data_IF_761001650906
#
_entry.id   IF_761001650906
#
_cell.length_a   1.000
_cell.length_b   1.000
_cell.length_c   1.000
_cell.angle_alpha   90.00
_cell.angle_beta   90.00
_cell.angle_gamma   90.00
#
_symmetry.space_group_name_H-M   'P 1'
#
loop_
_entity.id
_entity.type
_entity.pdbx_description
1 polymer ?
#
# COMPACT_ATOMS: atom_id res chain seq x y z
N UNK A 1 -23.51 18.45 -1.74
CA UNK A 1 -22.31 18.09 -2.89
C UNK A 1 -21.50 16.72 -3.21
N UNK A 2 -21.97 16.29 -4.21
CA UNK A 2 -22.23 14.55 -4.62
C UNK A 2 -20.54 14.55 -5.54
N UNK A 3 -19.45 14.33 -4.75
CA UNK A 3 -18.39 14.14 -5.48
C UNK A 3 -18.66 13.28 -6.12
N UNK A 4 -17.98 13.65 -7.55
CA UNK A 4 -17.97 12.46 -8.83
C UNK A 4 -17.67 11.37 -8.40
N UNK A 5 -17.65 10.30 -7.44
CA UNK A 5 -16.75 9.16 -7.18
C UNK A 5 -16.19 8.20 -8.23
N UNK A 6 -16.56 8.27 -9.36
CA UNK A 6 -16.27 8.37 -10.52
C UNK A 6 -14.95 8.92 -11.03
N UNK A 7 -14.78 10.02 -10.81
CA UNK A 7 -13.94 10.77 -12.55
C UNK A 7 -12.10 10.39 -11.24
N UNK A 8 -12.12 10.85 -9.89
CA UNK A 8 -10.68 10.54 -9.31
C UNK A 8 -10.05 8.87 -9.55
N UNK A 9 -10.57 7.88 -9.54
CA UNK A 9 -10.14 6.81 -9.47
C UNK A 9 -10.03 6.48 -10.91
N UNK A 10 -10.63 6.70 -12.48
CA UNK A 10 -10.60 7.16 -13.71
C UNK A 10 -9.37 7.72 -13.89
N UNK A 11 -8.93 8.72 -13.52
CA UNK A 11 -7.73 9.72 -13.54
C UNK A 11 -6.84 9.33 -13.60
N UNK A 12 -6.70 8.27 -12.27
CA UNK A 12 -5.75 7.80 -11.17
C UNK A 12 -5.10 6.56 -12.63
N UNK A 13 -5.98 5.67 -12.94
CA UNK A 13 -5.91 4.53 -13.45
C UNK A 13 -5.92 5.00 -14.50
N UNK A 14 -5.84 6.22 -15.49
CA UNK A 14 -5.57 6.51 -16.81
C UNK A 14 -3.55 6.61 -16.78
N UNK A 15 -3.42 7.32 -15.56
CA UNK A 15 -1.74 7.91 -15.50
C UNK A 15 -0.97 6.72 -14.99
N UNK A 16 -2.08 5.55 -14.50
CA UNK A 16 -1.52 4.43 -14.07
C UNK A 16 -1.00 3.91 -15.35
N UNK A 17 -1.76 3.27 -15.69
CA UNK A 17 -1.66 2.58 -17.80
C UNK A 17 -0.50 3.48 -18.49
N UNK A 18 -0.08 4.57 -18.30
CA UNK A 18 0.35 5.63 -18.85
C UNK A 18 2.07 5.22 -18.39
N UNK A 19 2.23 5.06 -17.33
CA UNK A 19 3.14 4.53 -16.21
C UNK A 19 3.67 2.87 -17.06
N UNK A 20 2.70 2.00 -17.09
CA UNK A 20 2.81 0.58 -17.58
C UNK A 20 3.64 0.37 -19.03
N UNK A 21 3.35 1.34 -19.80
CA UNK A 21 4.46 1.39 -21.04
C UNK A 21 5.96 1.75 -21.61
N UNK A 22 6.12 2.28 -20.45
CA UNK A 22 7.49 2.77 -20.31
C UNK A 22 8.88 2.53 -19.77
N UNK A 23 8.15 1.08 -18.50
CA UNK A 23 8.91 0.58 -18.06
C UNK A 23 8.96 -1.22 -17.42
N UNK A 24 9.11 -1.99 -18.39
CA UNK A 24 9.15 -3.42 -17.99
C UNK A 24 10.56 -3.53 -17.52
N UNK A 25 10.75 -3.75 -15.93
CA UNK A 25 11.67 -4.30 -15.61
C UNK A 25 11.05 -5.70 -14.43
N UNK A 26 10.12 -5.72 -14.34
CA UNK A 26 9.10 -6.42 -13.32
C UNK A 26 7.80 -6.37 -12.74
N UNK A 27 7.25 -7.42 -13.41
CA UNK A 27 6.22 -7.37 -14.14
C UNK A 27 5.47 -7.21 -12.81
N UNK A 28 5.10 -8.27 -12.20
CA UNK A 28 4.72 -8.15 -10.51
C UNK A 28 5.00 -7.22 -9.71
N UNK A 29 6.14 -6.61 -9.11
CA UNK A 29 6.22 -5.64 -8.65
C UNK A 29 5.18 -4.17 -9.26
N UNK A 30 5.08 -4.03 -10.57
CA UNK A 30 4.31 -2.81 -10.90
C UNK A 30 2.63 -3.31 -10.90
N UNK A 31 2.50 -4.94 -11.22
CA UNK A 31 1.19 -5.01 -10.93
C UNK A 31 0.50 -4.78 -9.55
N UNK A 32 1.22 -4.63 -8.47
CA UNK A 32 1.24 -4.82 -7.14
C UNK A 32 1.64 -3.09 -7.03
N UNK A 33 2.00 -2.39 -7.51
CA UNK A 33 1.63 -1.09 -7.29
C UNK A 33 0.88 -0.43 -7.42
N UNK A 34 0.37 -1.10 -8.66
CA UNK A 34 -1.08 -0.33 -9.06
C UNK A 34 -2.29 -0.65 -8.33
N UNK A 35 -2.24 -2.06 -7.46
CA UNK A 35 -3.42 -2.33 -6.52
C UNK A 35 -2.98 -1.71 -4.99
N UNK A 36 -1.54 -1.37 -5.11
CA UNK A 36 -1.50 -0.56 -3.87
C UNK A 36 -1.77 1.13 -3.57
N UNK A 37 -0.99 1.54 -5.15
CA UNK A 37 -1.62 3.28 -5.51
C UNK A 37 -3.45 3.38 -5.20
N UNK A 38 -4.01 2.57 -5.83
CA UNK A 38 -5.88 2.35 -6.02
C UNK A 38 -6.37 1.97 -4.74
N UNK A 39 -5.68 1.42 -3.70
CA UNK A 39 -6.66 1.09 -2.87
C UNK A 39 -6.21 2.40 -1.26
N UNK A 40 -4.94 2.50 -1.40
CA UNK A 40 -4.47 4.03 -0.72
C UNK A 40 -5.49 5.65 -1.18
N UNK A 41 -5.29 5.14 -2.65
CA UNK A 41 -5.79 7.31 -3.27
C UNK A 41 -7.57 6.70 -2.64
N UNK A 42 -7.88 5.09 -2.56
CA UNK A 42 -9.58 5.06 -2.18
C UNK A 42 -9.83 5.39 -0.58
N UNK A 43 -8.59 4.66 -0.08
CA UNK A 43 -8.96 5.27 1.55
C UNK A 43 -8.69 6.30 1.86
N UNK A 44 -7.59 7.12 1.34
CA UNK A 44 -7.41 8.41 1.40
C UNK A 44 -8.91 9.57 0.90
N UNK A 45 -9.27 9.44 -0.16
CA UNK A 45 -10.34 9.64 -0.34
C UNK A 45 -11.78 9.77 0.73
N UNK A 46 -11.66 8.55 1.15
CA UNK A 46 -12.80 8.03 2.22
C UNK A 46 -12.84 8.82 3.67
N UNK A 47 -11.18 8.54 3.44
CA UNK A 47 -10.63 9.46 4.99
C UNK A 47 -11.42 11.05 5.21
N UNK A 48 -10.43 11.76 3.79
CA UNK A 48 -10.80 13.13 3.38
C UNK A 48 -12.11 13.66 3.36
N UNK A 49 -12.75 12.98 2.60
CA UNK A 49 -14.62 12.92 2.62
C UNK A 49 -15.35 13.38 4.01
N UNK A 50 -14.82 11.82 5.17
CA UNK A 50 -15.28 12.19 5.96
C UNK A 50 -14.59 13.08 7.21
N UNK A 51 -13.58 13.65 6.80
CA UNK A 51 -12.70 15.04 7.93
C UNK A 51 -13.77 16.07 7.19
N UNK A 52 -14.18 16.50 5.95
CA UNK A 52 -14.59 17.83 4.74
C UNK A 52 -15.95 17.75 5.40
N UNK A 53 -16.84 15.92 5.78
CA UNK A 53 -18.49 16.45 6.17
C UNK A 53 -18.27 16.56 7.62
N UNK A 54 -17.43 16.59 8.49
CA UNK A 54 -17.30 17.13 10.20
C UNK A 54 -18.27 16.30 10.78
N UNK A 55 -18.27 15.24 10.15
CA UNK A 55 -18.76 14.13 11.07
C UNK A 55 -17.73 13.54 12.41
N UNK A 56 -18.54 13.44 13.75
CA UNK A 56 -18.02 13.32 14.60
C UNK A 56 -17.07 11.59 14.74
N UNK A 57 -15.88 11.72 14.47
CA UNK A 57 -15.17 10.52 14.54
C UNK A 57 -14.67 10.33 15.29
N UNK A 58 -15.08 8.97 16.14
CA UNK A 58 -15.03 8.64 17.66
C UNK A 58 -13.18 8.37 17.60
N UNK A 59 -12.71 8.68 18.84
CA UNK A 59 -11.09 8.51 18.98
C UNK A 59 -10.90 7.00 18.47
N UNK A 60 -11.78 5.97 18.56
CA UNK A 60 -10.78 4.47 18.43
C UNK A 60 -11.04 4.42 16.16
N UNK A 61 -11.41 5.16 15.23
CA UNK A 61 -11.02 5.48 14.25
C UNK A 61 -10.54 5.82 13.55
N UNK A 62 -10.03 7.16 14.82
CA UNK A 62 -8.75 8.20 14.40
C UNK A 62 -7.43 7.20 14.77
N UNK A 63 -7.28 6.78 15.65
CA UNK A 63 -6.46 6.11 16.10
C UNK A 63 -6.05 4.64 14.68
N UNK A 64 -7.26 4.01 14.50
CA UNK A 64 -6.94 3.19 13.62
C UNK A 64 -6.02 3.94 11.92
N UNK A 65 -6.48 5.27 11.74
CA UNK A 65 -6.44 5.97 10.62
C UNK A 65 -4.87 6.32 10.62
N UNK A 66 -4.42 6.66 11.84
CA UNK A 66 -2.79 7.54 12.20
C UNK A 66 -1.91 5.64 11.91
N UNK A 67 -2.66 4.63 12.72
CA UNK A 67 -1.93 3.58 12.37
C UNK A 67 -2.01 3.29 11.30
N UNK A 68 -3.01 3.33 10.56
CA UNK A 68 -2.83 2.47 9.07
C UNK A 68 -1.66 3.39 8.10
N UNK A 69 -1.81 4.72 8.75
CA UNK A 69 -0.84 5.09 7.67
C UNK A 69 0.57 5.50 7.77
N UNK A 70 0.94 4.69 9.13
CA UNK A 70 2.40 4.85 9.89
C UNK A 70 2.52 3.16 9.20
N UNK A 71 2.12 1.93 9.12
CA UNK A 71 2.12 0.64 9.03
C UNK A 71 2.05 0.61 7.22
N UNK A 72 1.75 1.49 6.84
CA UNK A 72 1.46 1.65 5.01
C UNK A 72 2.89 2.26 4.82
N UNK A 73 3.26 3.25 5.33
CA UNK A 73 4.52 4.09 5.26
C UNK A 73 5.78 2.86 5.53
N UNK A 74 5.77 2.21 6.56
CA UNK A 74 7.23 1.40 7.02
C UNK A 74 6.81 0.42 5.77
N UNK A 75 5.82 -0.60 5.42
CA UNK A 75 5.36 -1.18 4.49
C UNK A 75 6.22 -0.86 3.29
N UNK A 76 5.56 0.40 2.64
CA UNK A 76 6.57 0.66 1.06
C UNK A 76 7.89 1.48 1.34
N UNK A 77 8.09 1.34 3.14
CA UNK A 77 9.64 2.09 2.86
C UNK A 77 10.63 0.88 2.56
N UNK A 78 10.15 -0.64 3.50
CA UNK A 78 10.71 -1.85 2.53
C UNK A 78 10.35 -2.12 1.52
N UNK A 79 9.17 -2.21 0.52
CA UNK A 79 8.86 -2.52 -0.57
C UNK A 79 10.29 -2.03 -1.45
N UNK A 80 10.51 -0.38 -1.31
CA UNK A 80 11.17 0.34 -2.25
C UNK A 80 13.06 -0.29 -2.27
N UNK A 81 13.16 -0.77 -1.01
CA UNK A 81 14.47 -1.41 -0.84
C UNK A 81 15.31 -2.70 -1.63
N UNK A 82 14.19 -3.55 -1.79
CA UNK A 82 14.20 -4.43 -2.35
C UNK A 82 13.67 -5.30 -3.60
N UNK A 83 13.48 -4.53 -4.67
CA UNK A 83 13.12 -4.94 -5.92
C UNK A 83 13.75 -6.87 -6.29
N UNK A 84 12.71 -7.94 -5.89
CA UNK A 84 12.96 -9.28 -6.25
C UNK A 84 12.95 -9.37 -7.44
N UNK A 85 14.04 -9.68 -7.97
CA UNK A 85 14.20 -9.92 -9.97
C UNK A 85 13.65 -11.08 -10.13
N UNK A 86 12.27 -10.89 -11.07
CA UNK A 86 11.83 -12.45 -11.56
C UNK A 86 12.19 -12.76 -12.60
N UNK A 87 13.43 -12.13 -13.27
CA UNK A 87 14.30 -12.55 -14.22
C UNK A 87 15.49 -12.90 -13.72
N UNK A 88 16.16 -12.86 -13.07
CA UNK A 88 16.99 -13.79 -12.52
C UNK A 88 17.10 -15.28 -12.43
N UNK A 89 18.32 -15.70 -12.54
CA UNK A 89 17.93 -17.34 -12.24
C UNK A 89 18.45 -17.48 -10.85
N UNK A 90 17.57 -18.78 -10.09
CA UNK A 90 17.96 -19.17 -8.37
C UNK A 90 19.11 -19.00 -8.11
N UNK A 91 20.37 -18.85 -8.89
CA UNK A 91 21.66 -18.74 -8.20
C UNK A 91 22.25 -17.65 -8.67
N UNK A 92 22.16 -16.84 -9.57
CA UNK A 92 22.42 -15.40 -9.06
C UNK A 92 21.50 -14.39 -8.32
N UNK A 93 20.22 -15.14 -7.92
CA UNK A 93 19.31 -13.89 -6.85
C UNK A 93 20.08 -14.51 -5.28
N UNK A 94 20.53 -16.34 -5.28
CA UNK A 94 21.51 -16.15 -3.89
C UNK A 94 22.48 -15.41 -3.79
N UNK A 95 23.30 -15.04 -5.02
CA UNK A 95 24.43 -13.41 -4.53
C UNK A 95 23.96 -12.42 -3.87
N UNK A 96 22.39 -12.08 -4.13
CA UNK A 96 21.88 -10.86 -3.66
C UNK A 96 21.66 -10.94 -2.12
N UNK A 97 21.64 -12.00 -1.85
CA UNK A 97 20.95 -12.29 -0.49
C UNK A 97 21.60 -11.24 1.07
N UNK A 98 21.49 -10.37 1.39
CA UNK A 98 21.60 -9.62 2.68
C UNK A 98 21.59 -10.17 3.44
N UNK A 99 22.43 -10.25 4.76
CA UNK A 99 22.20 -10.56 6.36
C UNK A 99 21.21 -10.28 6.74
N UNK A 100 20.58 -11.61 7.48
CA UNK A 100 19.48 -11.27 7.94
C UNK A 100 19.08 -10.02 8.89
N UNK A 101 17.70 -9.60 9.34
CA UNK A 101 17.93 -8.07 9.82
C UNK A 101 17.46 -8.58 11.31
N UNK A 102 16.60 -9.16 11.27
CA UNK A 102 15.74 -9.40 12.50
C UNK A 102 15.51 -10.86 12.98
N UNK A 103 16.11 -11.29 14.14
CA UNK A 103 16.53 -12.38 15.08
C UNK A 103 17.18 -13.33 14.35
N UNK A 104 18.32 -12.97 13.13
CA UNK A 104 18.99 -13.58 12.11
C UNK A 104 18.23 -14.52 11.36
N UNK A 105 17.22 -14.40 11.00
CA UNK A 105 15.63 -15.25 10.40
C UNK A 105 14.98 -14.40 9.00
N UNK A 106 14.82 -13.15 9.98
CA UNK A 106 13.94 -12.50 8.78
C UNK A 106 14.35 -11.38 7.85
N UNK A 107 14.59 -11.57 6.48
CA UNK A 107 15.06 -10.41 5.74
C UNK A 107 14.13 -9.53 5.64
N UNK A 108 14.76 -8.05 4.76
CA UNK A 108 13.66 -6.64 4.55
C UNK A 108 12.13 -7.39 3.76
N UNK A 109 12.21 -8.55 3.14
CA UNK A 109 11.27 -8.77 1.94
C UNK A 109 10.07 -9.65 3.14
N UNK A 110 11.12 -10.36 4.14
CA UNK A 110 9.85 -11.14 5.07
C UNK A 110 9.38 -9.77 6.19
N UNK A 111 9.81 -8.76 6.27
CA UNK A 111 9.38 -7.73 7.34
C UNK A 111 8.40 -6.95 6.46
N UNK A 112 8.11 -6.86 5.22
CA UNK A 112 7.73 -6.10 4.01
C UNK A 112 6.31 -6.93 4.09
N UNK A 113 6.51 -8.12 3.99
CA UNK A 113 5.22 -8.82 3.93
C UNK A 113 4.51 -8.55 5.16
N UNK A 114 5.32 -8.95 6.29
CA UNK A 114 4.50 -8.63 7.81
C UNK A 114 3.92 -7.63 7.66
N UNK A 115 4.71 -6.23 7.52
CA UNK A 115 3.95 -4.82 7.32
C UNK A 115 2.57 -4.52 6.70
N UNK A 116 3.05 -5.19 5.44
CA UNK A 116 1.98 -4.80 4.34
C UNK A 116 0.37 -6.03 4.40
N UNK A 117 0.59 -6.88 5.10
CA UNK A 117 -0.25 -7.48 5.61
C UNK A 117 -1.10 -7.01 6.68
N UNK A 118 -0.49 -6.42 7.74
CA UNK A 118 -1.00 -5.51 8.52
C UNK A 118 -1.71 -4.08 8.28
N UNK A 119 -0.87 -3.48 7.32
CA UNK A 119 -1.56 -2.34 6.57
C UNK A 119 -2.63 -3.19 6.13
N UNK A 120 -2.78 -3.99 5.07
CA UNK A 120 -4.10 -4.15 5.04
C UNK A 120 -5.24 -4.32 5.98
N UNK A 121 -4.84 -5.17 6.77
CA UNK A 121 -5.76 -5.71 7.82
C UNK A 121 -6.43 -4.30 8.37
N UNK A 122 -5.40 -3.01 8.59
CA UNK A 122 -5.69 -1.78 9.58
C UNK A 122 -6.59 -0.71 8.14
N UNK A 123 -6.62 -0.71 7.16
CA UNK A 123 -7.04 -0.53 6.24
C UNK A 123 -8.62 -0.98 6.17
N UNK A 124 -8.68 -2.34 6.33
CA UNK A 124 -9.88 -3.21 6.27
C UNK A 124 -11.17 -2.61 7.56
N UNK A 125 -10.34 -2.34 8.75
CA UNK A 125 -11.02 -2.35 9.94
C UNK A 125 -11.24 -0.80 9.98
N UNK A 126 -10.24 0.37 8.91
CA UNK A 126 -10.74 1.71 9.28
C UNK A 126 -12.09 1.83 8.03
N UNK A 127 -12.05 1.44 6.95
CA UNK A 127 -13.32 1.15 6.19
C UNK A 127 -14.49 1.20 6.86
N UNK A 128 -14.40 -0.64 7.59
CA UNK A 128 -15.40 -0.76 8.84
C UNK A 128 -16.48 0.18 9.12
N UNK A 129 -15.29 0.74 10.41
CA UNK A 129 -15.37 1.73 11.27
C UNK A 129 -16.36 3.03 10.74
N UNK A 130 -15.69 3.30 9.55
CA UNK A 130 -16.19 4.64 8.56
C UNK A 130 -17.81 4.39 8.02
N UNK A 131 -18.00 2.91 7.84
CA UNK A 131 -19.04 2.57 6.97
C UNK A 131 -20.19 2.41 8.42
N UNK A 132 -19.79 1.99 8.96
CA UNK A 132 -20.72 1.40 10.18
C UNK A 132 -21.21 3.28 11.34
N UNK A 133 -20.73 4.00 10.59
CA UNK A 133 -21.58 5.53 11.58
C UNK A 133 -21.97 6.14 10.47
#
# INVERSE_FOLDING_TARGET
MQPSWITLPLFFSLSAIFGLVYRPRDFASYMLGIFICNLLLYLAFYVIMKLRSSEKLLPFPLFCIVATAVVWAAALYFFFQNPSSWEETPAQSREKNRPCILLGFFDDHDIWHFLSAAALFFSFLVRFFLITK
#
